data_IF_576427419951
#
_entry.id   IF_576427419951
#
_cell.length_a   1.000
_cell.length_b   1.000
_cell.length_c   1.000
_cell.angle_alpha   90.00
_cell.angle_beta   90.00
_cell.angle_gamma   90.00
#
_symmetry.space_group_name_H-M   'P 1'
#
loop_
_entity.id
_entity.type
_entity.pdbx_description
1 polymer ?
#
# COMPACT_ATOMS: atom_id res chain seq x y z
N UNK A 1 20.28 6.40 -31.87
CA UNK A 1 20.88 4.87 -30.47
C UNK A 1 19.70 4.17 -30.26
N UNK A 2 19.85 2.76 -30.14
CA UNK A 2 18.41 2.30 -30.03
C UNK A 2 19.17 1.66 -28.60
N UNK A 3 18.21 2.46 -27.70
CA UNK A 3 17.89 2.04 -26.25
C UNK A 3 16.80 0.40 -26.56
N UNK A 4 17.62 -0.68 -26.13
CA UNK A 4 16.85 -2.37 -25.85
C UNK A 4 16.33 -2.22 -24.40
N UNK A 5 15.16 -1.95 -24.20
CA UNK A 5 14.18 -1.66 -22.93
C UNK A 5 13.42 -3.03 -22.94
N UNK A 6 13.37 -3.37 -21.36
CA UNK A 6 12.71 -4.80 -20.74
C UNK A 6 11.45 -4.36 -19.73
N UNK A 7 10.17 -4.18 -20.16
CA UNK A 7 9.24 -4.00 -19.32
C UNK A 7 8.99 -5.36 -18.94
N UNK A 8 8.56 -5.39 -17.31
CA UNK A 8 7.67 -6.59 -16.84
C UNK A 8 6.28 -6.20 -15.92
N UNK A 9 5.63 -6.66 -17.01
CA UNK A 9 4.24 -6.24 -16.93
C UNK A 9 3.30 -7.34 -15.85
N UNK A 10 4.41 -8.06 -15.52
CA UNK A 10 3.46 -8.63 -14.48
C UNK A 10 4.19 -7.78 -12.81
N UNK A 11 5.28 -7.50 -12.79
CA UNK A 11 6.00 -7.13 -11.42
C UNK A 11 5.21 -5.68 -11.30
N UNK A 12 4.52 -5.00 -12.43
CA UNK A 12 3.54 -3.96 -12.68
C UNK A 12 2.47 -4.20 -11.73
N UNK A 13 1.91 -5.12 -12.37
CA UNK A 13 0.75 -5.88 -11.97
C UNK A 13 0.75 -5.79 -10.34
N UNK A 14 2.03 -6.96 -10.22
CA UNK A 14 1.96 -7.36 -8.56
C UNK A 14 1.81 -5.76 -7.41
N UNK A 15 2.87 -4.85 -8.23
CA UNK A 15 2.53 -3.51 -7.36
C UNK A 15 1.38 -2.99 -7.91
N UNK A 16 0.75 -3.01 -8.60
CA UNK A 16 -0.42 -2.70 -8.85
C UNK A 16 -1.86 -3.20 -7.56
N UNK A 17 -2.02 -4.91 -7.48
CA UNK A 17 -2.70 -5.61 -6.38
C UNK A 17 -2.45 -5.00 -5.38
N UNK A 18 -0.94 -4.86 -5.21
CA UNK A 18 -0.35 -4.62 -3.78
C UNK A 18 -1.09 -3.25 -2.93
N UNK A 19 -0.76 -2.18 -4.23
CA UNK A 19 -1.65 -0.84 -3.76
C UNK A 19 -3.14 -1.12 -3.48
N UNK A 20 -3.78 -1.63 -4.43
CA UNK A 20 -4.80 -1.94 -3.79
C UNK A 20 -5.24 -2.68 -2.80
N UNK A 21 -4.74 -3.62 -2.43
CA UNK A 21 -4.88 -3.81 -1.64
C UNK A 21 -4.75 -3.45 0.02
N UNK A 22 -3.94 -2.55 -0.36
CA UNK A 22 -3.49 -1.53 1.22
C UNK A 22 -4.51 -0.24 0.84
N UNK A 23 -5.17 0.05 -0.50
CA UNK A 23 -5.86 1.43 -0.46
C UNK A 23 -7.77 0.26 0.04
N UNK A 24 -7.55 -0.95 -0.14
CA UNK A 24 -9.14 -1.65 0.37
C UNK A 24 -9.01 -1.50 1.85
N UNK A 25 -7.96 -1.75 2.47
CA UNK A 25 -7.94 -1.58 4.17
C UNK A 25 -8.19 0.25 4.42
N UNK A 26 -7.83 0.85 3.32
CA UNK A 26 -8.28 2.46 4.31
C UNK A 26 -9.57 2.61 3.53
N UNK A 27 -10.69 2.13 2.64
CA UNK A 27 -11.60 2.73 2.52
C UNK A 27 -12.73 1.40 3.14
N UNK A 28 -11.89 0.42 3.67
CA UNK A 28 -12.57 -0.38 5.03
C UNK A 28 -13.24 0.67 6.40
N UNK A 29 -12.26 1.21 6.62
CA UNK A 29 -12.23 2.28 7.47
C UNK A 29 -13.37 3.72 7.77
N UNK A 30 -13.81 3.79 5.98
CA UNK A 30 -14.66 4.50 5.64
C UNK A 30 -16.12 3.94 6.10
N UNK A 31 -16.22 2.71 5.81
CA UNK A 31 -17.54 1.67 5.76
C UNK A 31 -17.65 1.89 7.57
N UNK A 32 -16.22 1.33 8.55
CA UNK A 32 -16.36 1.42 9.62
C UNK A 32 -17.06 3.04 10.68
N UNK A 33 -16.59 3.93 9.69
CA UNK A 33 -17.29 5.42 10.32
C UNK A 33 -18.33 5.46 9.56
N UNK A 34 -19.11 4.94 8.63
CA UNK A 34 -20.28 5.07 8.07
C UNK A 34 -21.14 4.53 9.31
N UNK A 35 -20.43 3.06 9.85
CA UNK A 35 -21.51 1.66 10.01
C UNK A 35 -21.62 3.08 11.48
N UNK A 36 -20.31 3.79 12.33
CA UNK A 36 -20.87 3.96 13.21
C UNK A 36 -21.28 5.37 13.42
N UNK A 37 -21.71 6.00 11.95
CA UNK A 37 -22.51 7.06 12.39
C UNK A 37 -23.72 6.46 12.01
N UNK A 38 -24.37 5.48 11.26
CA UNK A 38 -25.56 4.76 11.16
C UNK A 38 -25.98 3.89 12.76
N UNK A 39 -25.13 3.69 13.86
CA UNK A 39 -25.53 3.05 14.84
C UNK A 39 -25.33 4.33 16.19
N UNK A 40 -24.75 5.21 15.93
CA UNK A 40 -24.50 6.28 16.98
C UNK A 40 -25.64 7.15 16.49
N UNK A 41 -26.43 7.51 15.40
CA UNK A 41 -27.76 8.58 14.56
C UNK A 41 -28.82 8.41 15.12
N UNK A 42 -29.55 7.08 15.46
CA UNK A 42 -31.15 7.02 15.81
C UNK A 42 -30.98 8.91 16.50
N UNK A 43 -30.61 9.06 17.11
CA UNK A 43 -30.77 9.97 18.28
C UNK A 43 -30.41 11.80 17.67
N UNK A 44 -29.54 11.22 17.00
CA UNK A 44 -29.13 12.78 15.98
C UNK A 44 -29.33 12.95 14.52
N UNK A 45 -30.31 12.49 13.74
CA UNK A 45 -30.73 12.40 12.41
C UNK A 45 -31.45 13.63 12.23
N UNK A 46 -30.26 14.63 12.14
CA UNK A 46 -30.76 15.90 11.33
C UNK A 46 -30.06 16.22 9.92
N UNK A 47 -30.36 16.94 9.07
CA UNK A 47 -29.94 17.26 7.84
C UNK A 47 -28.44 17.41 7.84
N UNK A 48 -27.73 18.10 8.54
CA UNK A 48 -26.21 18.11 8.43
C UNK A 48 -25.57 16.55 8.88
N UNK A 49 -25.92 15.59 9.28
CA UNK A 49 -25.40 14.12 10.02
C UNK A 49 -25.56 13.36 8.20
N UNK A 50 -26.36 14.14 7.55
CA UNK A 50 -26.79 13.08 6.47
C UNK A 50 -26.49 13.64 5.53
N UNK A 51 -25.65 14.27 5.07
CA UNK A 51 -25.24 15.39 4.59
C UNK A 51 -23.73 14.97 4.52
N UNK A 52 -23.01 14.95 5.60
CA UNK A 52 -21.44 14.35 5.71
C UNK A 52 -21.49 12.66 5.45
N UNK A 53 -22.61 12.10 5.80
CA UNK A 53 -22.53 10.43 5.57
C UNK A 53 -23.24 10.30 3.93
N UNK A 54 -23.45 11.13 3.46
CA UNK A 54 -23.70 11.06 1.79
C UNK A 54 -22.19 11.19 0.79
N UNK A 55 -21.74 12.38 1.58
CA UNK A 55 -20.32 13.00 1.27
C UNK A 55 -19.16 11.60 1.41
N UNK A 56 -19.46 10.74 2.66
CA UNK A 56 -18.50 9.71 2.78
C UNK A 56 -18.26 8.66 1.93
N UNK A 57 -19.95 8.53 1.48
CA UNK A 57 -20.78 7.35 0.41
C UNK A 57 -20.05 7.54 -0.65
N UNK A 58 -20.01 9.23 -1.04
CA UNK A 58 -19.98 8.88 -2.80
C UNK A 58 -18.74 8.96 -3.06
N UNK A 59 -17.57 9.94 -1.81
CA UNK A 59 -16.28 9.42 -1.92
C UNK A 59 -15.29 7.91 -1.72
N UNK A 60 -16.23 7.35 -1.28
CA UNK A 60 -15.85 5.83 -0.41
C UNK A 60 -16.34 4.71 -2.39
N UNK A 61 -17.38 5.31 -2.84
CA UNK A 61 -18.15 4.37 -4.22
C UNK A 61 -17.14 5.27 -5.09
N UNK A 62 -16.43 6.61 -5.11
CA UNK A 62 -15.58 6.70 -5.94
C UNK A 62 -14.09 6.07 -6.16
N UNK A 63 -13.41 6.09 -5.17
CA UNK A 63 -12.71 5.15 -4.73
C UNK A 63 -12.84 3.63 -4.86
N UNK A 64 -13.76 3.64 -4.33
CA UNK A 64 -14.09 1.22 -5.00
C UNK A 64 -13.96 1.01 -6.40
N UNK A 65 -14.34 2.35 -6.93
CA UNK A 65 -14.77 2.03 -8.59
C UNK A 65 -13.13 2.06 -8.71
N UNK A 66 -12.28 3.10 -8.27
CA UNK A 66 -10.95 3.29 -9.15
C UNK A 66 -10.08 2.04 -8.67
N UNK A 67 -10.06 1.59 -7.86
CA UNK A 67 -9.96 0.48 -7.18
C UNK A 67 -10.23 -0.78 -8.36
N UNK A 68 -11.37 -0.68 -8.88
CA UNK A 68 -11.76 -1.71 -9.29
C UNK A 68 -11.39 -2.23 -10.78
N UNK A 69 -11.24 -0.74 -10.86
CA UNK A 69 -10.84 -1.04 -12.18
C UNK A 69 -9.16 -0.44 -12.82
N UNK A 70 -8.79 -0.28 -11.47
CA UNK A 70 -7.33 -0.92 -11.45
C UNK A 70 -6.57 -1.98 -11.44
N UNK A 71 -7.66 -3.11 -10.60
CA UNK A 71 -7.32 -4.23 -10.40
C UNK A 71 -7.77 -5.30 -11.92
N UNK A 72 -9.06 -4.60 -12.86
CA UNK A 72 -8.98 -5.30 -14.12
C UNK A 72 -8.25 -4.98 -14.88
N UNK A 73 -7.42 -3.75 -15.17
CA UNK A 73 -6.10 -3.26 -15.68
C UNK A 73 -5.10 -3.98 -15.19
N UNK A 74 -4.83 -4.61 -14.25
CA UNK A 74 -3.58 -4.90 -13.87
C UNK A 74 -3.75 -6.36 -14.18
N UNK A 75 -4.71 -7.04 -13.83
CA UNK A 75 -5.14 -8.34 -14.84
C UNK A 75 -4.88 -8.30 -16.02
N UNK A 76 -5.50 -7.47 -17.04
CA UNK A 76 -5.13 -7.32 -18.47
C UNK A 76 -3.42 -7.20 -18.85
N UNK A 77 -3.19 -6.51 -17.92
CA UNK A 77 -1.49 -5.92 -18.10
C UNK A 77 -0.38 -7.46 -17.69
N UNK A 78 -0.71 -7.74 -16.42
CA UNK A 78 -0.06 -9.65 -16.36
C UNK A 78 0.02 -10.26 -17.33
N UNK A 79 -1.39 -10.28 -18.00
CA UNK A 79 -1.01 -11.59 -19.21
C UNK A 79 0.10 -11.21 -20.53
N UNK A 80 0.59 -9.88 -20.70
CA UNK A 80 1.34 -9.73 -21.35
C UNK A 80 2.86 -9.90 -21.03
N UNK A 81 2.78 -10.38 -19.62
CA UNK A 81 4.13 -11.34 -19.44
C UNK A 81 5.57 -9.71 -19.34
N UNK A 82 6.34 -10.60 -19.61
CA UNK A 82 7.33 -9.85 -20.26
C UNK A 82 7.60 -9.56 -21.48
N UNK A 83 7.93 -7.92 -21.57
CA UNK A 83 7.98 -7.43 -23.39
C UNK A 83 9.17 -7.27 -23.26
N UNK A 84 10.29 -7.29 -24.31
CA UNK A 84 11.51 -6.50 -24.75
C UNK A 84 10.96 -6.24 -26.52
N UNK A 85 11.96 -5.06 -26.61
CA UNK A 85 11.97 -3.71 -27.39
C UNK A 85 12.27 -2.47 -27.78
N UNK A 86 12.37 -1.86 -28.45
CA UNK A 86 13.32 -0.58 -28.89
C UNK A 86 12.16 0.23 -27.79
N UNK A 87 12.66 1.23 -27.56
CA UNK A 87 12.10 2.09 -26.29
C UNK A 87 11.16 2.87 -27.19
N UNK A 88 10.83 3.10 -28.43
CA UNK A 88 9.90 4.34 -28.91
C UNK A 88 8.96 2.84 -29.42
N UNK A 89 8.95 2.22 -29.40
CA UNK A 89 8.01 1.03 -29.75
C UNK A 89 7.25 0.52 -28.09
N UNK A 90 7.44 0.28 -27.33
CA UNK A 90 7.21 0.25 -25.82
C UNK A 90 6.58 0.96 -25.35
N UNK A 91 7.42 2.44 -25.61
CA UNK A 91 6.46 3.46 -24.94
C UNK A 91 5.14 4.15 -25.21
N UNK A 92 4.56 3.31 -26.65
CA UNK A 92 3.15 3.85 -27.33
C UNK A 92 2.29 2.90 -26.13
N UNK A 93 2.46 1.60 -25.57
CA UNK A 93 1.64 0.74 -24.89
C UNK A 93 1.14 1.11 -23.38
N UNK A 94 0.01 1.00 -22.99
CA UNK A 94 -0.60 0.97 -21.97
C UNK A 94 -0.38 0.57 -20.30
N UNK A 95 1.25 -0.20 -20.29
CA UNK A 95 1.94 0.03 -19.08
C UNK A 95 2.50 1.18 -18.41
N UNK A 96 2.77 1.96 -19.15
CA UNK A 96 3.25 3.33 -18.74
C UNK A 96 1.70 3.84 -17.74
N UNK A 97 0.85 3.43 -18.31
CA UNK A 97 -0.68 4.29 -17.68
C UNK A 97 -1.24 3.45 -16.54
N UNK A 98 -0.56 2.12 -16.07
CA UNK A 98 -1.08 1.35 -14.76
C UNK A 98 -0.47 1.84 -13.77
N UNK A 99 0.86 1.71 -13.98
CA UNK A 99 1.46 2.35 -12.61
C UNK A 99 1.48 3.18 -12.12
N UNK A 100 1.36 4.39 -13.17
CA UNK A 100 0.82 6.02 -13.08
C UNK A 100 -0.20 5.72 -12.45
N UNK A 101 -1.74 5.33 -13.04
CA UNK A 101 -3.18 5.42 -12.34
C UNK A 101 -2.76 4.77 -10.77
N UNK A 102 -1.59 3.93 -10.87
CA UNK A 102 -2.11 3.26 -9.20
C UNK A 102 -1.30 3.92 -8.36
N UNK A 103 0.00 5.37 -8.98
CA UNK A 103 0.71 5.96 -8.27
C UNK A 103 -0.69 6.88 -7.75
N UNK A 104 -1.22 7.56 -9.00
CA UNK A 104 -2.47 8.63 -8.67
C UNK A 104 -3.68 8.01 -7.50
N UNK A 105 -3.70 6.75 -7.94
CA UNK A 105 -5.22 6.42 -7.02
C UNK A 105 -4.31 6.24 -5.32
N UNK A 106 -3.16 5.60 -5.25
CA UNK A 106 -2.27 5.76 -3.87
C UNK A 106 -2.23 7.23 -3.21
N UNK A 107 -2.34 7.82 -4.38
CA UNK A 107 -1.84 9.45 -3.64
C UNK A 107 -3.15 10.31 -3.07
N UNK A 108 -4.27 9.67 -4.32
CA UNK A 108 -5.78 10.53 -3.52
C UNK A 108 -6.03 9.64 -2.18
N UNK A 109 -5.80 8.41 -2.25
CA UNK A 109 -6.66 7.62 -1.28
C UNK A 109 -5.38 7.92 0.17
N UNK A 110 -4.11 8.50 -0.36
CA UNK A 110 -3.24 8.94 0.88
C UNK A 110 -3.93 10.54 1.35
N UNK A 111 -4.11 11.23 0.89
CA UNK A 111 -4.64 12.35 0.63
C UNK A 111 -5.85 12.70 1.58
N UNK A 112 -6.78 11.91 1.32
CA UNK A 112 -8.41 11.40 1.82
C UNK A 112 -8.01 10.94 3.39
N UNK A 113 -6.96 9.83 3.48
CA UNK A 113 -6.61 9.33 4.83
C UNK A 113 -6.13 10.72 5.93
N UNK A 114 -5.16 11.29 5.09
CA UNK A 114 -4.52 12.48 6.03
C UNK A 114 -5.41 13.50 6.36
N UNK A 115 -5.88 13.70 5.49
CA UNK A 115 -7.03 15.38 5.87
C UNK A 115 -8.44 14.63 6.22
N UNK A 116 -9.26 13.73 5.02
CA UNK A 116 -10.66 14.15 5.61
C UNK A 116 -11.15 13.49 6.20
N UNK A 117 -10.90 11.95 6.32
CA UNK A 117 -10.64 11.11 7.40
C UNK A 117 -10.37 11.35 8.82
N UNK A 118 -9.22 12.14 9.03
CA UNK A 118 -9.19 12.61 10.20
C UNK A 118 -9.95 13.86 11.08
N UNK A 119 -10.27 14.17 9.85
CA UNK A 119 -11.54 15.34 10.03
C UNK A 119 -12.80 14.28 10.37
N UNK A 120 -12.97 13.69 9.47
CA UNK A 120 -14.52 13.00 9.97
C UNK A 120 -14.65 12.30 11.15
N UNK A 121 -13.64 11.24 11.17
CA UNK A 121 -13.30 10.81 12.72
C UNK A 121 -13.98 11.48 13.99
N UNK A 122 -13.44 12.82 13.85
CA UNK A 122 -12.84 14.13 14.36
C UNK A 122 -14.96 14.43 14.51
N UNK A 123 -15.02 14.68 14.14
CA UNK A 123 -17.00 14.91 13.98
C UNK A 123 -17.69 14.04 13.88
N UNK A 124 -17.40 12.32 13.98
CA UNK A 124 -17.60 11.81 14.34
C UNK A 124 -17.62 11.37 16.01
N UNK A 125 -16.49 11.20 16.88
CA UNK A 125 -16.19 11.61 17.84
C UNK A 125 -16.97 12.39 18.22
N UNK A 126 -16.49 13.48 17.93
CA UNK A 126 -17.35 15.12 18.48
C UNK A 126 -19.41 14.34 18.70
N UNK A 127 -19.62 13.54 17.74
CA UNK A 127 -21.44 13.84 17.50
C UNK A 127 -21.70 12.25 18.81
N UNK A 128 -20.96 11.52 18.50
CA UNK A 128 -20.63 10.52 19.94
C UNK A 128 -20.47 11.33 21.19
N UNK A 129 -19.57 11.96 21.66
CA UNK A 129 -19.67 12.90 22.89
C UNK A 129 -20.53 13.74 23.11
N UNK A 130 -21.22 13.90 22.27
CA UNK A 130 -22.53 14.72 22.24
C UNK A 130 -23.64 14.42 22.76
N UNK A 131 -23.86 12.87 21.71
CA UNK A 131 -24.91 12.10 22.15
C UNK A 131 -24.93 11.50 23.23
N UNK A 132 -23.62 11.49 24.31
CA UNK A 132 -23.53 11.02 25.65
C UNK A 132 -23.83 12.19 26.53
N UNK A 133 -23.25 13.49 26.28
CA UNK A 133 -23.71 14.57 27.01
C UNK A 133 -25.43 14.98 26.68
N UNK A 134 -25.80 15.06 25.83
CA UNK A 134 -26.92 15.27 25.42
C UNK A 134 -27.77 13.85 25.91
N UNK A 135 -27.65 12.80 25.78
CA UNK A 135 -28.45 11.86 26.51
C UNK A 135 -28.37 12.15 28.18
N UNK A 136 -27.65 12.02 28.82
CA UNK A 136 -27.23 12.73 29.92
C UNK A 136 -27.83 14.59 30.71
N UNK A 137 -27.66 15.22 29.50
CA UNK A 137 -28.72 16.79 29.42
C UNK A 137 -30.22 16.42 29.12
N UNK A 138 -30.56 15.78 28.35
CA UNK A 138 -32.08 15.23 27.80
C UNK A 138 -32.65 14.35 29.12
N UNK A 139 -31.75 13.45 29.60
CA UNK A 139 -32.12 12.75 31.04
C UNK A 139 -32.64 13.64 32.05
N UNK A 140 -31.82 14.69 31.76
CA UNK A 140 -32.25 15.73 32.82
C UNK A 140 -33.08 16.53 32.93
N UNK A 141 -33.34 17.14 31.51
CA UNK A 141 -34.47 18.42 31.31
C UNK A 141 -35.26 18.16 30.20
N UNK A 142 -35.71 17.55 29.47
CA UNK A 142 -37.05 17.17 28.45
C UNK A 142 -37.09 16.02 27.86
N UNK A 143 -38.40 15.34 28.08
CA UNK A 143 -39.11 13.90 27.53
C UNK A 143 -39.08 14.57 25.96
N UNK A 144 -38.58 13.88 24.82
CA UNK A 144 -38.99 13.32 23.74
C UNK A 144 -37.54 13.67 22.81
N UNK A 145 -36.64 13.85 22.88
CA UNK A 145 -35.34 13.71 22.05
C UNK A 145 -34.64 13.95 21.01
N UNK A 146 -35.79 15.39 20.41
CA UNK A 146 -35.30 16.06 19.55
C UNK A 146 -34.88 17.66 19.86
N UNK A 147 -33.74 17.56 18.76
CA UNK A 147 -32.39 18.63 19.44
C UNK A 147 -33.30 19.34 17.91
N UNK A 148 -34.15 20.52 18.00
CA UNK A 148 -34.55 21.41 16.97
C UNK A 148 -33.52 22.57 17.10
N UNK A 149 -33.18 23.18 16.04
CA UNK A 149 -32.35 24.01 15.46
C UNK A 149 -33.22 25.31 15.32
N UNK A 150 -32.64 26.73 15.65
CA UNK A 150 -33.36 27.25 15.31
C UNK A 150 -32.99 28.16 14.24
N UNK A 151 -33.75 28.95 13.42
CA UNK A 151 -34.05 29.22 11.73
C UNK A 151 -32.69 30.30 11.67
N UNK A 152 -32.28 30.84 12.69
CA UNK A 152 -31.29 31.92 12.52
C UNK A 152 -30.04 31.29 12.21
N UNK A 153 -29.94 30.08 13.18
CA UNK A 153 -28.55 29.24 13.50
C UNK A 153 -28.44 28.32 12.52
N UNK A 154 -29.43 27.87 11.64
CA UNK A 154 -29.67 27.34 10.17
C UNK A 154 -29.09 27.77 9.18
N UNK A 155 -29.80 29.20 8.80
CA UNK A 155 -29.07 30.48 8.17
C UNK A 155 -27.46 30.35 8.08
N UNK A 156 -27.15 30.64 9.19
CA UNK A 156 -25.89 31.24 9.71
C UNK A 156 -24.67 29.82 9.03
N UNK A 157 -25.44 28.49 9.62
CA UNK A 157 -24.77 27.50 9.10
C UNK A 157 -24.66 26.84 7.60
N UNK A 158 -25.80 27.85 6.89
CA UNK A 158 -26.16 27.42 5.80
C UNK A 158 -24.79 28.59 4.63
N UNK A 159 -24.57 29.40 5.53
CA UNK A 159 -23.33 30.37 5.13
C UNK A 159 -22.43 29.99 4.56
N UNK A 160 -21.58 28.81 5.57
CA UNK A 160 -20.69 28.44 5.84
C UNK A 160 -20.42 27.43 4.45
N UNK A 161 -19.43 27.83 3.59
CA UNK A 161 -18.55 27.18 2.53
C UNK A 161 -18.54 25.89 2.59
N UNK A 162 -17.51 26.02 3.76
CA UNK A 162 -16.61 24.73 3.83
C UNK A 162 -17.03 23.83 4.89
N UNK A 163 -17.81 22.60 4.52
CA UNK A 163 -18.66 21.64 4.84
C UNK A 163 -17.92 21.20 6.19
N UNK A 164 -17.16 20.85 6.41
CA UNK A 164 -16.36 20.73 7.82
C UNK A 164 -16.17 22.16 8.72
N UNK A 165 -16.01 23.01 8.28
CA UNK A 165 -16.39 24.02 9.19
C UNK A 165 -17.52 24.58 9.47
N UNK A 166 -18.63 24.09 8.96
CA UNK A 166 -20.09 23.97 9.21
C UNK A 166 -19.95 23.25 10.13
N UNK A 167 -19.86 21.95 9.74
CA UNK A 167 -20.08 20.87 11.20
C UNK A 167 -19.52 21.15 12.18
N UNK A 168 -18.19 21.35 12.02
CA UNK A 168 -17.89 21.89 13.75
C UNK A 168 -18.05 23.27 14.50
N UNK A 169 -18.70 24.39 13.21
CA UNK A 169 -19.88 25.09 13.91
C UNK A 169 -20.78 24.92 14.38
N UNK A 170 -21.60 24.01 14.19
CA UNK A 170 -22.72 23.13 14.52
C UNK A 170 -22.21 22.51 15.96
N UNK A 171 -21.08 21.34 15.94
CA UNK A 171 -21.05 21.23 17.26
C UNK A 171 -20.80 22.29 18.33
N UNK A 172 -19.99 23.30 17.76
CA UNK A 172 -20.05 24.05 19.02
C UNK A 172 -21.41 24.56 19.13
N UNK A 173 -22.27 24.81 18.64
CA UNK A 173 -23.55 25.34 19.18
C UNK A 173 -24.33 24.02 19.95
N UNK A 174 -24.02 22.58 19.53
CA UNK A 174 -24.74 21.32 20.25
C UNK A 174 -24.07 21.36 21.86
N UNK A 175 -22.59 21.52 22.25
CA UNK A 175 -21.82 22.12 23.29
C UNK A 175 -22.44 23.43 24.11
N UNK A 176 -22.85 24.53 23.02
CA UNK A 176 -23.25 25.61 24.19
C UNK A 176 -24.50 26.30 23.00
N UNK A 177 -25.38 25.99 23.27
CA UNK A 177 -26.77 26.40 22.49
C UNK A 177 -27.00 28.30 22.45
N UNK A 178 -26.20 28.42 23.36
CA UNK A 178 -25.70 30.09 23.14
C UNK A 178 -25.28 30.68 22.09
N UNK A 179 -24.47 30.32 21.83
CA UNK A 179 -23.48 30.58 20.88
C UNK A 179 -24.03 30.86 19.36
N UNK A 180 -23.98 32.18 18.98
CA UNK A 180 -24.30 32.70 17.67
C UNK A 180 -23.30 33.87 16.87
N UNK A 181 -23.95 33.94 15.56
CA UNK A 181 -23.22 34.96 14.87
C UNK A 181 -21.63 34.39 14.57
N UNK A 182 -20.50 35.67 14.79
CA UNK A 182 -19.30 35.08 14.48
C UNK A 182 -18.65 34.53 16.10
N UNK A 183 -19.25 34.58 17.18
CA UNK A 183 -19.22 33.38 18.56
C UNK A 183 -19.17 32.15 18.19
N UNK A 184 -20.35 31.59 16.99
CA UNK A 184 -20.27 30.37 17.07
C UNK A 184 -19.38 29.90 16.17
N UNK A 185 -18.89 31.02 14.95
CA UNK A 185 -17.88 30.53 13.86
C UNK A 185 -16.71 30.28 14.29
N UNK A 186 -16.34 31.31 14.95
CA UNK A 186 -14.83 31.21 16.11
C UNK A 186 -14.93 29.63 17.52
N UNK A 187 -16.07 29.88 17.77
CA UNK A 187 -16.35 28.49 18.64
C UNK A 187 -16.04 26.96 17.85
N UNK A 188 -16.45 27.29 16.54
CA UNK A 188 -16.38 25.87 15.65
C UNK A 188 -14.82 25.89 15.24
N UNK A 189 -14.03 27.01 15.00
CA UNK A 189 -13.30 27.03 14.45
C UNK A 189 -12.19 26.60 15.72
N UNK A 190 -12.01 26.96 16.77
CA UNK A 190 -11.45 26.58 17.87
C UNK A 190 -11.53 25.28 18.38
N UNK A 191 -13.07 24.93 18.34
CA UNK A 191 -13.22 23.46 18.31
C UNK A 191 -12.16 22.17 17.56
N UNK A 192 -12.89 23.17 16.24
CA UNK A 192 -11.36 22.41 14.99
C UNK A 192 -10.03 22.20 15.61
N UNK A 193 -9.55 23.34 16.19
CA UNK A 193 -7.93 23.76 15.90
C UNK A 193 -7.49 23.04 16.94
N UNK A 194 -8.45 22.56 18.54
CA UNK A 194 -7.35 22.22 19.55
C UNK A 194 -7.91 20.72 19.61
N UNK A 195 -9.05 19.94 18.64
CA UNK A 195 -8.84 18.63 18.71
C UNK A 195 -7.73 18.11 17.75
N UNK A 196 -6.70 18.96 16.90
CA UNK A 196 -6.47 18.42 15.72
C UNK A 196 -4.72 17.94 15.62
N UNK A 197 -4.50 18.74 17.04
CA UNK A 197 -3.08 18.24 17.44
C UNK A 197 -3.31 16.80 17.96
N UNK A 198 -4.41 16.64 19.06
CA UNK A 198 -4.57 15.00 19.61
C UNK A 198 -4.60 14.53 18.43
N UNK A 199 -5.81 15.09 17.14
CA UNK A 199 -6.05 14.19 16.29
C UNK A 199 -4.47 13.53 15.50
N UNK A 200 -3.77 14.13 15.32
CA UNK A 200 -2.24 14.09 14.52
C UNK A 200 -1.67 13.08 15.51
N UNK A 201 -1.40 12.78 16.90
CA UNK A 201 -1.25 12.09 17.68
C UNK A 201 -2.11 10.40 17.30
N UNK A 202 -3.11 10.48 17.62
CA UNK A 202 -3.79 9.56 17.47
C UNK A 202 -3.74 8.70 16.19
N UNK A 203 -3.57 9.45 14.60
CA UNK A 203 -3.40 9.16 13.25
C UNK A 203 -1.65 8.56 13.36
N UNK A 204 -0.85 9.32 13.97
CA UNK A 204 0.18 8.50 14.13
C UNK A 204 0.42 7.21 14.71
N UNK A 205 -0.05 7.39 16.07
CA UNK A 205 -0.42 5.79 16.54
C UNK A 205 -1.13 4.93 16.01
N UNK A 206 -2.06 5.29 15.38
CA UNK A 206 -2.65 4.47 14.35
C UNK A 206 -1.86 3.66 13.08
N UNK A 207 -1.48 4.67 12.41
CA UNK A 207 0.20 4.95 11.50
C UNK A 207 0.93 3.91 12.08
N UNK A 208 1.61 3.96 12.96
CA UNK A 208 2.28 2.99 13.32
C UNK A 208 1.79 1.54 13.68
N UNK A 209 0.46 1.58 13.87
CA UNK A 209 -0.25 0.00 14.41
C UNK A 209 -0.16 -0.51 12.75
N UNK A 210 -0.52 -0.16 11.66
CA UNK A 210 -0.74 -0.24 10.40
C UNK A 210 0.65 -0.91 9.86
N UNK A 211 1.54 -0.34 10.55
CA UNK A 211 3.02 -0.41 9.92
C UNK A 211 3.32 -1.57 11.22
N UNK A 212 3.37 -2.14 11.99
CA UNK A 212 3.15 -3.11 13.13
C UNK A 212 2.95 -4.27 12.26
N UNK A 213 1.50 -4.22 11.75
CA UNK A 213 0.72 -5.21 11.35
C UNK A 213 1.17 -6.11 10.21
N UNK A 214 1.60 -4.82 9.56
CA UNK A 214 2.28 -5.32 7.86
C UNK A 214 3.70 -6.17 8.70
N UNK A 215 4.01 -6.00 9.96
CA UNK A 215 5.44 -6.58 10.35
C UNK A 215 6.47 -5.72 9.88
N UNK A 216 6.40 -4.43 10.15
CA UNK A 216 7.74 -3.66 9.66
C UNK A 216 8.33 -3.98 10.41
N UNK A 217 9.56 -3.28 10.41
CA UNK A 217 11.09 -3.32 11.67
C UNK A 217 10.36 -1.97 12.19
N UNK A 218 11.10 -2.30 13.89
CA UNK A 218 10.89 -1.08 14.48
C UNK A 218 11.47 0.26 14.14
N UNK A 219 12.54 -0.19 13.75
CA UNK A 219 13.53 1.31 13.39
C UNK A 219 12.82 1.87 12.38
N UNK A 220 12.55 0.95 11.28
CA UNK A 220 11.82 1.58 10.10
C UNK A 220 10.31 2.73 10.75
N UNK A 221 9.31 2.11 11.36
CA UNK A 221 8.25 2.54 11.99
C UNK A 221 8.97 4.07 13.09
N UNK A 222 9.72 3.54 13.93
CA UNK A 222 9.90 4.84 14.47
C UNK A 222 10.41 5.89 13.22
N UNK A 223 11.55 5.90 12.49
CA UNK A 223 11.29 6.80 11.49
C UNK A 223 10.82 7.20 10.85
N UNK A 224 9.84 6.79 10.27
CA UNK A 224 8.33 6.83 9.88
C UNK A 224 7.40 8.04 10.35
N UNK A 225 6.81 7.54 11.77
CA UNK A 225 6.63 8.41 12.26
C UNK A 225 7.09 9.96 13.47
N UNK A 226 8.58 9.61 13.76
CA UNK A 226 9.14 10.43 14.48
C UNK A 226 9.62 11.39 13.33
N UNK A 227 9.80 11.41 12.42
CA UNK A 227 9.97 12.64 11.82
C UNK A 227 9.43 13.61 11.64
N UNK A 228 9.75 14.98 11.37
CA UNK A 228 8.65 16.28 12.12
C UNK A 228 8.44 16.47 9.99
N UNK A 229 7.59 15.71 9.70
CA UNK A 229 7.01 15.66 8.49
C UNK A 229 5.22 15.82 9.12
N UNK A 230 4.81 16.15 7.79
CA UNK A 230 3.17 16.54 7.89
C UNK A 230 2.57 15.57 8.13
N UNK A 231 1.59 14.78 8.12
CA UNK A 231 0.66 13.64 8.65
C UNK A 231 0.51 13.06 7.33
N UNK A 232 0.10 14.24 5.81
CA UNK A 232 0.81 13.31 4.47
C UNK A 232 1.51 13.04 4.12
N UNK A 233 2.62 13.15 4.58
CA UNK A 233 4.04 12.70 4.49
C UNK A 233 4.11 11.27 4.66
N UNK A 234 4.01 11.46 6.17
CA UNK A 234 3.88 10.34 7.17
C UNK A 234 3.23 9.29 6.43
N UNK A 235 2.02 9.36 6.18
CA UNK A 235 0.93 8.46 5.33
C UNK A 235 1.26 7.92 3.97
N UNK A 236 2.17 8.64 3.51
CA UNK A 236 2.74 8.63 1.94
C UNK A 236 3.78 7.49 2.20
N UNK A 237 4.85 7.76 3.40
CA UNK A 237 5.76 6.97 3.33
C UNK A 237 5.41 5.95 3.82
N UNK A 238 4.23 5.77 4.80
CA UNK A 238 3.98 4.58 5.48
C UNK A 238 3.32 3.36 4.71
N UNK A 239 2.68 4.41 3.93
CA UNK A 239 1.95 2.96 2.77
C UNK A 239 2.83 2.30 1.33
N UNK A 240 4.14 3.19 1.14
CA UNK A 240 5.30 2.70 0.58
C UNK A 240 5.99 1.94 0.98
N UNK A 241 5.99 2.03 2.29
CA UNK A 241 6.51 0.85 3.05
C UNK A 241 5.73 -0.34 3.21
N UNK A 242 4.44 0.04 3.67
CA UNK A 242 3.37 -1.17 3.48
C UNK A 242 3.50 -2.38 2.39
N UNK A 243 2.84 -1.13 1.28
CA UNK A 243 3.37 -2.04 -0.48
C UNK A 243 4.65 -2.35 -0.65
N UNK A 244 5.50 -2.29 -0.18
CA UNK A 244 6.83 -2.71 -0.39
C UNK A 244 6.96 -3.91 0.28
N UNK A 245 6.60 -3.63 1.39
CA UNK A 245 6.44 -4.81 2.16
C UNK A 245 5.48 -6.27 1.82
N UNK A 246 4.20 -5.77 0.96
CA UNK A 246 3.65 -6.79 0.80
C UNK A 246 4.38 -7.44 -1.01
N UNK A 247 5.24 -6.55 -1.75
CA UNK A 247 5.34 -7.18 -2.76
C UNK A 247 6.46 -8.43 -2.32
N UNK A 248 7.39 -7.87 -1.38
CA UNK A 248 8.78 -8.83 -0.69
C UNK A 248 7.70 -10.32 -0.21
N UNK A 249 6.96 -10.00 0.47
CA UNK A 249 6.24 -11.55 0.94
C UNK A 249 5.57 -11.97 -0.23
N UNK A 250 4.73 -11.69 -1.25
CA UNK A 250 4.61 -11.95 -2.38
C UNK A 250 5.66 -12.50 -3.12
N UNK A 251 6.96 -11.75 -3.77
CA UNK A 251 8.24 -12.48 -3.88
C UNK A 251 8.80 -13.79 -2.91
N UNK A 252 8.40 -13.62 -1.93
CA UNK A 252 9.16 -14.72 -0.50
C UNK A 252 8.42 -15.92 -0.97
N UNK A 253 7.38 -15.60 -1.21
CA UNK A 253 5.69 -16.74 -1.52
C UNK A 253 6.41 -17.73 -2.67
N UNK A 254 6.49 -16.94 -3.94
CA UNK A 254 6.67 -17.48 -4.97
C UNK A 254 8.39 -18.15 -4.92
N UNK A 255 9.25 -17.95 -4.81
CA UNK A 255 10.51 -17.77 -4.75
C UNK A 255 10.67 -19.47 -3.92
N UNK A 256 10.22 -19.29 -2.82
CA UNK A 256 9.91 -20.59 -2.19
C UNK A 256 9.09 -21.95 -2.62
N UNK A 257 7.55 -21.53 -2.85
CA UNK A 257 7.60 -22.59 -3.81
C UNK A 257 8.35 -23.13 -5.17
N UNK A 258 8.61 -22.42 -5.71
CA UNK A 258 9.57 -22.80 -7.01
C UNK A 258 11.05 -23.26 -6.56
N UNK A 259 11.65 -23.48 -5.65
CA UNK A 259 12.47 -24.00 -4.94
C UNK A 259 12.02 -25.36 -4.19
N UNK A 260 10.90 -25.26 -3.29
CA UNK A 260 10.37 -26.47 -3.19
C UNK A 260 10.04 -27.77 -4.00
N UNK A 261 9.64 -27.15 -4.71
CA UNK A 261 8.71 -27.76 -6.33
C UNK A 261 10.54 -28.79 -6.97
N UNK A 262 11.56 -28.37 -6.59
CA UNK A 262 12.95 -28.54 -6.88
C UNK A 262 13.73 -29.59 -5.87
N UNK A 263 12.83 -29.79 -5.01
CA UNK A 263 13.15 -30.61 -3.60
C UNK A 263 14.07 -30.31 -2.66
N UNK A 264 14.49 -28.91 -2.57
CA UNK A 264 14.55 -28.04 -1.39
C UNK A 264 13.96 -27.88 -0.13
N UNK A 265 14.05 -27.82 0.74
CA UNK A 265 13.75 -27.97 2.27
C UNK A 265 13.92 -26.28 2.63
N UNK A 266 12.63 -25.83 3.15
CA UNK A 266 13.03 -24.09 3.96
C UNK A 266 12.48 -24.47 5.48
N UNK A 267 13.42 -24.33 6.21
CA UNK A 267 13.17 -23.91 7.42
C UNK A 267 13.01 -23.19 8.29
N UNK A 268 11.36 -22.83 8.22
CA UNK A 268 11.45 -21.30 9.20
C UNK A 268 12.79 -20.72 9.82
N UNK A 269 13.58 -21.34 10.29
CA UNK A 269 14.40 -20.80 10.78
C UNK A 269 16.01 -20.41 10.06
N UNK A 270 15.62 -20.79 8.67
CA UNK A 270 16.66 -20.57 7.50
C UNK A 270 16.19 -19.13 6.76
N UNK A 271 15.31 -18.45 7.27
CA UNK A 271 14.47 -17.09 7.40
C UNK A 271 15.17 -16.27 8.06
N UNK A 272 15.87 -15.36 7.30
CA UNK A 272 16.63 -14.37 7.89
C UNK A 272 16.40 -12.42 7.68
N UNK A 273 16.02 -11.65 8.93
CA UNK A 273 15.23 -10.50 8.50
C UNK A 273 17.13 -10.02 8.54
N UNK A 274 17.38 -9.55 7.79
CA UNK A 274 18.69 -8.50 7.37
C UNK A 274 18.02 -7.26 7.94
N UNK A 275 18.32 -5.97 8.56
CA UNK A 275 17.69 -5.29 9.73
C UNK A 275 18.82 -3.94 8.45
N UNK A 276 19.95 -4.24 8.84
CA UNK A 276 20.62 -3.57 8.18
C UNK A 276 20.45 -2.75 6.35
N UNK A 277 20.36 -4.00 5.63
CA UNK A 277 20.52 -4.24 4.40
C UNK A 277 18.83 -4.58 3.72
N UNK A 278 17.76 -4.41 4.90
CA UNK A 278 16.36 -4.24 4.39
C UNK A 278 16.23 -5.01 3.76
N UNK A 279 17.15 -6.84 3.83
CA UNK A 279 16.54 -7.98 2.64
C UNK A 279 15.96 -8.97 4.13
N UNK A 280 15.24 -10.14 2.87
CA UNK A 280 15.08 -10.91 3.36
C UNK A 280 16.44 -12.37 3.13
N UNK A 281 16.55 -13.21 3.93
CA UNK A 281 17.23 -14.05 3.50
C UNK A 281 16.79 -15.63 3.46
N UNK A 282 16.28 -16.18 2.23
CA UNK A 282 15.88 -17.21 2.77
C UNK A 282 16.95 -18.25 2.09
N UNK A 283 17.38 -19.14 3.40
CA UNK A 283 18.14 -20.46 2.69
C UNK A 283 17.00 -21.83 2.31
N UNK A 284 17.24 -22.97 1.67
CA UNK A 284 16.59 -24.42 1.39
C UNK A 284 18.24 -24.77 1.31
N UNK A 285 17.56 -26.04 1.37
CA UNK A 285 18.70 -27.34 1.94
C UNK A 285 18.09 -28.32 0.45
N UNK A 286 18.71 -29.38 -0.15
CA UNK A 286 18.37 -30.56 -0.47
C UNK A 286 18.93 -31.60 0.67
N UNK A 287 18.20 -32.78 0.11
CA UNK A 287 19.04 -33.99 1.43
C UNK A 287 20.65 -34.33 1.53
N UNK A 288 21.35 -34.17 -0.54
CA UNK A 288 22.12 -34.45 -0.52
C UNK A 288 23.02 -33.25 -0.79
N UNK A 289 23.03 -32.65 0.22
CA UNK A 289 23.81 -30.75 1.02
C UNK A 289 23.81 -30.14 -0.42
N UNK A 290 23.04 -29.88 -1.04
CA UNK A 290 23.22 -28.53 -1.93
C UNK A 290 22.08 -27.77 -1.01
N UNK A 291 22.85 -26.50 -1.30
CA UNK A 291 21.80 -25.41 -0.84
C UNK A 291 21.79 -23.87 -1.67
N UNK A 292 20.80 -23.51 -1.73
CA UNK A 292 20.05 -22.43 -2.36
C UNK A 292 19.74 -21.13 -1.45
N UNK A 293 20.47 -19.97 -1.78
CA UNK A 293 20.13 -19.25 -0.59
C UNK A 293 20.00 -17.92 -1.92
N UNK A 294 18.54 -16.93 -0.97
CA UNK A 294 18.01 -16.10 -1.92
C UNK A 294 18.17 -14.78 -0.44
N UNK A 295 17.90 -13.20 -1.31
CA UNK A 295 18.20 -12.58 -0.35
C UNK A 295 17.32 -11.64 -1.70
N UNK A 296 15.89 -10.80 -0.57
CA UNK A 296 14.56 -10.23 -1.31
C UNK A 296 14.37 -9.12 -0.65
N UNK A 297 14.65 -7.84 -1.51
CA UNK A 297 14.01 -6.75 -1.23
C UNK A 297 12.94 -6.60 -0.70
N UNK A 298 12.38 -5.03 -0.70
CA UNK A 298 11.43 -4.54 -0.94
C UNK A 298 10.47 -4.46 -2.22
N UNK A 299 11.69 -3.72 -3.31
CA UNK A 299 11.14 -3.85 -4.38
C UNK A 299 10.31 -4.95 -5.05
N UNK A 300 10.72 -6.30 -4.27
CA UNK A 300 10.29 -7.48 -5.00
C UNK A 300 11.81 -7.93 -5.81
N UNK A 301 13.20 -7.54 -5.99
CA UNK A 301 14.11 -7.31 -6.59
C UNK A 301 14.65 -8.86 -5.60
N UNK A 302 15.40 -10.01 -6.13
CA UNK A 302 16.49 -10.69 -5.28
C UNK A 302 17.68 -11.13 -5.95
N UNK A 303 18.40 -11.37 -5.27
CA UNK A 303 20.05 -11.74 -5.76
C UNK A 303 20.01 -13.62 -4.53
N UNK A 304 20.49 -14.33 -5.90
CA UNK A 304 20.55 -15.52 -5.47
C UNK A 304 21.43 -16.26 -5.53
N UNK A 305 21.97 -17.18 -4.59
CA UNK A 305 23.32 -18.16 -4.82
C UNK A 305 23.15 -19.64 -4.64
N UNK A 306 23.36 -20.82 -5.45
CA UNK A 306 23.29 -22.16 -5.70
C UNK A 306 24.88 -22.49 -5.31
N UNK A 307 24.79 -23.08 -3.95
CA UNK A 307 26.33 -23.80 -3.81
C UNK A 307 26.17 -25.34 -3.32
N UNK A 308 27.09 -26.07 -3.01
CA UNK A 308 26.98 -27.63 -2.78
C UNK A 308 27.03 -28.71 -4.04
N UNK A 309 27.40 -27.81 -5.00
CA UNK A 309 26.88 -28.76 -6.80
C UNK A 309 28.29 -29.16 -7.04
N UNK A 310 28.70 -30.08 -7.75
CA UNK A 310 29.81 -31.04 -7.73
C UNK A 310 29.87 -30.23 -9.62
N UNK A 311 30.56 -29.57 -9.84
CA UNK A 311 30.76 -28.94 -11.73
C UNK A 311 29.77 -28.10 -11.91
N UNK A 312 29.09 -28.56 -13.09
CA UNK A 312 28.31 -28.06 -13.51
C UNK A 312 26.79 -28.19 -13.03
N UNK A 313 26.59 -29.26 -12.22
CA UNK A 313 25.35 -29.79 -12.04
C UNK A 313 24.45 -28.33 -11.60
N UNK A 314 24.73 -27.61 -10.77
CA UNK A 314 23.72 -26.78 -10.85
C UNK A 314 23.24 -25.94 -11.55
N UNK A 315 23.58 -26.02 -12.59
CA UNK A 315 22.62 -25.42 -13.92
C UNK A 315 21.30 -26.22 -14.28
N UNK A 316 21.45 -27.57 -13.46
CA UNK A 316 19.89 -28.70 -13.85
C UNK A 316 18.81 -27.92 -12.75
N UNK A 317 19.47 -27.28 -11.53
CA UNK A 317 18.44 -26.57 -10.95
C UNK A 317 18.15 -24.97 -11.09
N UNK A 318 19.08 -24.35 -11.18
CA UNK A 318 18.88 -22.56 -11.57
C UNK A 318 18.29 -22.67 -13.08
N UNK A 319 18.74 -23.59 -14.53
CA UNK A 319 18.06 -22.68 -15.53
C UNK A 319 16.21 -23.25 -15.32
N UNK A 320 15.94 -24.49 -14.82
CA UNK A 320 14.89 -25.00 -14.63
C UNK A 320 13.88 -23.91 -13.16
N UNK A 321 14.90 -23.57 -12.64
CA UNK A 321 13.91 -22.45 -11.76
C UNK A 321 14.07 -21.10 -11.96
N UNK A 322 14.63 -20.93 -13.21
CA UNK A 322 14.46 -19.87 -13.83
C UNK A 322 12.88 -19.82 -14.68
N UNK A 323 12.70 -20.57 -15.03
CA UNK A 323 11.98 -21.26 -16.10
C UNK A 323 10.80 -21.34 -15.23
N UNK A 324 10.38 -22.05 -14.23
CA UNK A 324 9.78 -21.67 -13.52
C UNK A 324 9.38 -20.47 -12.45
N UNK A 325 9.38 -19.55 -12.44
CA UNK A 325 10.08 -18.40 -11.85
C UNK A 325 8.71 -17.86 -13.29
N UNK A 326 9.53 -17.53 -14.28
CA UNK A 326 8.52 -17.00 -15.75
C UNK A 326 7.28 -17.88 -15.85
N UNK A 327 7.45 -18.96 -15.99
CA UNK A 327 6.09 -20.28 -16.92
C UNK A 327 4.90 -20.35 -15.75
N UNK A 328 5.55 -20.97 -14.44
CA UNK A 328 4.85 -20.99 -13.44
C UNK A 328 4.01 -20.00 -12.02
N UNK A 329 5.20 -19.46 -11.93
CA UNK A 329 5.06 -17.94 -11.04
C UNK A 329 5.12 -16.66 -12.09
N UNK A 330 5.31 -16.58 -13.54
CA UNK A 330 5.46 -15.23 -13.88
C UNK A 330 6.26 -14.35 -13.47
N UNK A 331 7.11 -14.79 -12.38
CA UNK A 331 8.30 -13.49 -12.12
C UNK A 331 9.00 -13.29 -13.31
N UNK A 332 9.42 -12.67 -14.11
CA UNK A 332 10.21 -12.18 -15.48
C UNK A 332 11.73 -11.55 -14.86
N UNK A 333 12.76 -12.39 -14.87
CA UNK A 333 14.21 -11.72 -15.05
C UNK A 333 13.88 -10.64 -15.58
N UNK A 334 13.96 -9.77 -15.02
CA UNK A 334 14.34 -8.49 -16.08
C UNK A 334 15.80 -7.91 -16.16
N UNK A 335 16.58 -8.23 -15.53
CA UNK A 335 18.48 -8.28 -15.51
C UNK A 335 18.48 -9.10 -14.60
N UNK A 336 19.46 -10.02 -15.22
CA UNK A 336 19.97 -11.03 -14.97
C UNK A 336 21.57 -10.05 -14.96
N UNK A 337 22.25 -10.09 -13.49
CA UNK A 337 23.74 -9.83 -13.63
C UNK A 337 24.33 -11.14 -12.77
N UNK A 338 25.36 -11.43 -13.51
CA UNK A 338 26.15 -12.48 -12.92
C UNK A 338 27.40 -12.08 -11.81
N UNK A 339 27.31 -12.12 -10.63
CA UNK A 339 28.23 -11.08 -9.93
C UNK A 339 29.36 -12.01 -9.25
N UNK A 340 29.00 -13.57 -9.65
CA UNK A 340 29.97 -14.64 -9.62
C UNK A 340 29.79 -16.28 -10.30
N UNK A 341 30.50 -16.44 -10.82
CA UNK A 341 30.29 -17.86 -11.62
C UNK A 341 31.30 -18.94 -11.88
N UNK A 342 31.06 -20.21 -11.14
CA UNK A 342 32.37 -21.21 -10.82
C UNK A 342 32.88 -21.18 -12.16
N UNK A 343 34.91 -21.06 -11.84
CA UNK A 343 35.20 -20.86 -12.90
C UNK A 343 35.93 -21.94 -13.38
N UNK A 344 35.09 -22.92 -13.17
CA UNK A 344 35.19 -24.48 -13.96
C UNK A 344 34.97 -24.13 -15.66
N UNK A 345 35.48 -23.15 -16.20
CA UNK A 345 35.76 -23.23 -17.44
C UNK A 345 37.48 -23.57 -17.69
N UNK A 346 37.25 -25.19 -17.78
CA UNK A 346 38.57 -25.63 -18.20
C UNK A 346 37.70 -25.36 -20.02
N UNK A 347 38.78 -24.66 -20.45
CA UNK A 347 39.48 -24.56 -21.76
C UNK A 347 39.23 -25.90 -22.39
N UNK A 348 38.36 -25.98 -23.26
CA UNK A 348 38.70 -27.35 -24.34
C UNK A 348 39.22 -26.66 -25.43
N UNK A 349 40.81 -26.59 -25.05
CA UNK A 349 41.71 -26.49 -26.16
C UNK A 349 41.23 -27.18 -27.38
N UNK A 350 41.10 -26.17 -28.63
CA UNK A 350 40.37 -26.53 -29.64
C UNK A 350 41.60 -26.90 -30.20
N UNK A 351 42.46 -28.18 -30.20
CA UNK A 351 43.13 -28.20 -31.28
C UNK A 351 42.92 -28.26 -32.88
N UNK A 352 42.97 -27.19 -33.24
CA UNK A 352 42.67 -27.27 -35.12
C UNK A 352 43.31 -27.89 -35.62
N UNK A 353 43.09 -29.54 -35.98
CA UNK A 353 44.03 -30.19 -37.39
C UNK A 353 44.55 -29.28 -38.22
N UNK A 354 45.43 -28.66 -39.09
CA UNK A 354 44.84 -28.37 -40.31
C UNK A 354 45.13 -29.59 -40.88
N UNK A 355 44.71 -30.47 -42.29
CA UNK A 355 45.00 -31.29 -42.90
C UNK A 355 45.08 -30.80 -44.45
N UNK A 356 46.14 -30.56 -44.69
CA UNK A 356 46.11 -29.96 -45.84
C UNK A 356 45.51 -30.20 -47.26
N UNK A 357 45.85 -28.73 -48.50
CA UNK A 357 45.73 -29.93 -49.70
C UNK A 357 46.65 -29.21 -50.35
N UNK A 358 47.00 -29.63 -50.84
CA UNK A 358 48.26 -30.20 -51.97
C UNK A 358 47.67 -29.52 -53.65
N UNK A 359 48.02 -28.80 -54.09
CA UNK A 359 48.25 -28.30 -55.37
C UNK A 359 48.07 -27.20 -56.18
N UNK A 360 49.40 -26.82 -56.93
CA UNK A 360 49.17 -26.00 -57.80
C UNK A 360 49.01 -24.17 -57.76
N UNK A 361 49.92 -23.47 -58.17
CA UNK A 361 51.03 -23.78 -59.44
C UNK A 361 51.97 -22.90 -58.86
#
# INVERSE_FOLDING_TARGET
>A
MSHQVQIDYEAIAIRCESICEVDEKQIAELDQILSGIENGSQSLQNSQTAALQQLIVEERDSLAGKIENLKAQAKEVAKKGVVSGDSDRLRLNSADNVDKAAQELQNQVNELAAKRLVEMRALYQGLLESSIEENQKRLRKKANGVVTIPAEIQKLLDSIQDETERQFAYFAYLKNDTLSGDDLIRAGRELKNETYESRIEKEREKIRRELEAARLEKTIIDKVVTENKTLSEIRSVATEEIVGEKIRQKSLKIIMSAITARGFIVDKKNIKIKRDTNEVILVGLKASGEKAEFHVFLDGKFIYDFRGYEGQACQKDIQPFLNDLEEVYGLHVTKTQEIWSNPDKISSMKYQTVKTNTNKR
#
